data_IF_764574145666
#
_entry.id   IF_764574145666
#
_cell.length_a   1.000
_cell.length_b   1.000
_cell.length_c   1.000
_cell.angle_alpha   90.00
_cell.angle_beta   90.00
_cell.angle_gamma   90.00
#
_symmetry.space_group_name_H-M   'P 1'
#
loop_
_entity.id
_entity.type
_entity.pdbx_description
1 polymer ?
#
# COMPACT_ATOMS: atom_id res chain seq x y z
N UNK A 1 29.04 -48.40 33.73
CA UNK A 1 28.50 -49.63 34.45
C UNK A 1 27.38 -49.97 33.71
N UNK A 2 27.20 -51.46 32.53
CA UNK A 2 27.18 -52.59 33.18
C UNK A 2 25.76 -53.15 33.06
N UNK A 3 24.83 -53.36 32.54
CA UNK A 3 24.82 -54.83 31.72
C UNK A 3 24.03 -54.96 31.36
N UNK A 4 23.64 -55.56 29.68
CA UNK A 4 23.30 -56.65 29.44
C UNK A 4 21.62 -57.61 29.74
N UNK A 5 21.54 -58.88 29.08
CA UNK A 5 21.27 -59.89 28.52
C UNK A 5 20.30 -60.38 27.97
N UNK A 6 19.71 -60.74 26.64
CA UNK A 6 19.92 -62.14 26.26
C UNK A 6 18.83 -62.93 27.08
N UNK A 7 18.31 -63.82 25.95
CA UNK A 7 17.85 -64.84 25.87
C UNK A 7 16.95 -65.22 25.10
N UNK A 8 17.11 -65.74 23.84
CA UNK A 8 16.88 -67.20 23.64
C UNK A 8 15.26 -68.37 23.39
N UNK A 9 14.72 -68.96 23.31
CA UNK A 9 14.87 -69.71 22.34
C UNK A 9 13.05 -70.62 21.92
N UNK A 10 13.29 -71.07 20.64
CA UNK A 10 12.49 -72.33 20.55
C UNK A 10 11.11 -72.82 20.63
N UNK A 11 10.23 -73.70 19.96
CA UNK A 11 10.05 -74.62 18.87
C UNK A 11 9.16 -74.85 17.97
N UNK A 12 9.81 -75.68 16.61
CA UNK A 12 8.44 -75.92 15.64
C UNK A 12 7.94 -76.91 16.79
N UNK A 13 6.68 -77.77 16.33
CA UNK A 13 6.69 -78.88 15.03
C UNK A 13 5.33 -78.75 14.27
N UNK A 14 5.77 -78.99 13.21
CA UNK A 14 5.05 -79.58 11.68
C UNK A 14 3.51 -80.32 11.90
N UNK A 15 2.68 -79.92 11.01
CA UNK A 15 1.80 -80.84 10.67
C UNK A 15 0.90 -80.88 9.10
N UNK A 16 1.79 -81.61 8.02
CA UNK A 16 0.64 -81.86 6.79
C UNK A 16 -0.33 -81.42 6.14
N UNK A 17 -0.09 -80.98 4.91
CA UNK A 17 -1.12 -80.33 4.04
C UNK A 17 -2.19 -81.65 4.10
N UNK A 18 -3.49 -81.22 3.16
CA UNK A 18 -3.72 -82.39 2.09
C UNK A 18 -4.16 -81.59 0.87
N UNK A 19 -4.10 -82.19 -0.57
CA UNK A 19 -4.50 -81.56 -1.55
C UNK A 19 -5.61 -81.18 -1.96
N UNK A 20 -5.81 -79.99 -2.78
CA UNK A 20 -6.83 -79.50 -3.17
C UNK A 20 -6.66 -79.15 -4.56
N UNK A 21 -7.58 -79.89 -5.37
CA UNK A 21 -7.67 -79.35 -6.59
C UNK A 21 -7.43 -78.18 -7.12
N UNK A 22 -6.67 -78.25 -8.34
CA UNK A 22 -6.57 -77.14 -10.05
C UNK A 22 -8.02 -77.12 -10.72
N UNK A 23 -8.54 -75.86 -10.27
CA UNK A 23 -9.53 -74.93 -11.30
C UNK A 23 -8.64 -74.53 -12.12
N UNK A 24 -8.76 -74.78 -13.70
CA UNK A 24 -8.29 -73.65 -14.58
C UNK A 24 -8.55 -72.25 -14.44
N UNK A 25 -7.45 -71.36 -14.22
CA UNK A 25 -7.74 -69.97 -14.52
C UNK A 25 -7.93 -69.58 -15.92
N UNK A 26 -9.38 -69.18 -15.91
CA UNK A 26 -9.73 -68.13 -16.75
C UNK A 26 -8.64 -66.79 -17.14
N UNK A 27 -7.94 -66.98 -18.12
CA UNK A 27 -7.11 -65.55 -18.62
C UNK A 27 -8.07 -64.59 -19.05
N UNK A 28 -8.17 -63.61 -18.05
CA UNK A 28 -8.45 -62.51 -18.74
C UNK A 28 -8.22 -61.84 -19.49
N UNK A 29 -8.14 -61.95 -21.01
CA UNK A 29 -7.89 -61.06 -21.98
C UNK A 29 -7.84 -59.77 -21.63
N UNK A 30 -6.54 -59.03 -21.32
CA UNK A 30 -6.40 -57.72 -21.30
C UNK A 30 -7.10 -56.76 -22.32
N UNK A 31 -7.85 -55.94 -22.15
CA UNK A 31 -8.38 -55.28 -23.76
C UNK A 31 -7.49 -54.37 -23.99
N UNK A 32 -6.16 -54.64 -24.25
CA UNK A 32 -4.94 -53.67 -24.56
C UNK A 32 -5.90 -52.39 -25.91
N UNK A 33 -6.54 -52.84 -26.58
CA UNK A 33 -7.24 -51.99 -27.63
C UNK A 33 -8.25 -51.00 -26.85
N UNK A 34 -9.01 -51.40 -25.81
CA UNK A 34 -9.78 -50.47 -25.11
C UNK A 34 -9.28 -49.44 -24.47
N UNK A 35 -7.65 -49.99 -23.74
CA UNK A 35 -7.11 -49.07 -23.60
C UNK A 35 -6.34 -47.83 -24.14
N UNK A 36 -6.00 -48.42 -25.12
CA UNK A 36 -5.29 -47.50 -26.23
C UNK A 36 -6.26 -46.65 -26.95
N UNK A 37 -7.45 -46.70 -26.95
CA UNK A 37 -8.49 -45.79 -27.50
C UNK A 37 -8.85 -45.06 -26.42
N UNK A 38 -9.19 -45.12 -25.18
CA UNK A 38 -9.24 -44.57 -23.52
C UNK A 38 -7.76 -43.48 -24.00
N UNK A 39 -6.47 -43.64 -23.83
CA UNK A 39 -5.65 -42.92 -23.50
C UNK A 39 -5.74 -41.81 -25.09
N UNK A 40 -5.56 -42.28 -26.51
CA UNK A 40 -6.18 -41.64 -27.33
C UNK A 40 -7.08 -40.86 -27.42
N UNK A 41 -8.15 -40.91 -26.59
CA UNK A 41 -9.36 -39.98 -26.46
C UNK A 41 -9.18 -39.15 -25.49
N UNK A 42 -8.52 -39.95 -24.37
CA UNK A 42 -8.10 -38.82 -22.97
C UNK A 42 -7.06 -37.58 -23.82
N UNK A 43 -6.09 -38.08 -24.33
CA UNK A 43 -5.22 -37.28 -25.37
C UNK A 43 -5.75 -36.16 -26.19
N UNK A 44 -6.87 -36.49 -27.02
CA UNK A 44 -7.17 -35.93 -28.01
C UNK A 44 -8.39 -34.96 -27.03
N UNK A 45 -8.98 -35.13 -26.10
CA UNK A 45 -9.68 -34.54 -25.69
C UNK A 45 -8.69 -33.36 -24.40
N UNK A 46 -7.38 -33.53 -23.97
CA UNK A 46 -6.79 -32.53 -23.83
C UNK A 46 -6.45 -31.67 -24.62
N UNK A 47 -5.98 -31.96 -25.76
CA UNK A 47 -5.34 -31.38 -26.84
C UNK A 47 -6.82 -30.11 -27.03
N UNK A 48 -8.22 -31.05 -27.37
CA UNK A 48 -9.36 -30.23 -27.90
C UNK A 48 -9.46 -28.89 -26.59
N UNK A 49 -8.70 -29.15 -24.71
CA UNK A 49 -9.25 -28.65 -23.80
C UNK A 49 -7.96 -27.66 -24.08
N UNK A 50 -6.78 -27.92 -24.66
CA UNK A 50 -5.66 -27.02 -24.90
C UNK A 50 -6.14 -25.71 -25.74
N UNK A 51 -6.75 -26.40 -27.17
CA UNK A 51 -6.95 -25.85 -28.08
C UNK A 51 -8.37 -24.95 -28.29
N UNK A 52 -8.95 -24.94 -27.20
CA UNK A 52 -10.38 -24.53 -26.39
C UNK A 52 -10.17 -23.44 -24.98
N UNK A 53 -8.40 -23.70 -24.88
CA UNK A 53 -8.14 -22.37 -23.74
C UNK A 53 -8.17 -21.07 -24.18
N UNK A 54 -9.40 -20.43 -24.11
CA UNK A 54 -9.17 -18.68 -24.86
C UNK A 54 -7.26 -18.66 -24.83
N UNK A 55 -6.98 -18.57 -25.90
CA UNK A 55 -5.48 -18.06 -25.76
C UNK A 55 -5.70 -17.13 -25.13
N UNK A 56 -4.28 -17.24 -24.43
CA UNK A 56 -3.80 -15.85 -23.68
C UNK A 56 -3.59 -14.71 -24.12
N UNK A 57 -3.93 -14.26 -25.44
CA UNK A 57 -3.34 -13.51 -26.39
C UNK A 57 -4.50 -12.49 -26.96
N UNK A 58 -6.10 -12.18 -26.43
CA UNK A 58 -6.68 -11.45 -26.35
C UNK A 58 -6.16 -9.96 -26.07
N UNK A 59 -5.18 -9.40 -26.78
CA UNK A 59 -4.92 -8.32 -25.94
C UNK A 59 -6.00 -7.15 -24.84
N UNK A 60 -5.67 -7.18 -23.51
CA UNK A 60 -6.48 -7.10 -22.86
C UNK A 60 -6.55 -5.48 -23.24
N UNK A 61 -7.74 -4.53 -22.81
CA UNK A 61 -7.90 -3.34 -23.13
C UNK A 61 -6.46 -2.28 -22.19
N UNK A 62 -5.66 -2.64 -21.51
CA UNK A 62 -4.76 -2.57 -20.65
C UNK A 62 -3.36 -2.84 -21.52
N UNK A 63 -3.29 -3.44 -22.63
CA UNK A 63 -1.91 -3.49 -23.28
C UNK A 63 -1.97 -3.16 -24.26
N UNK A 64 -2.90 -1.95 -24.68
CA UNK A 64 -2.19 -0.76 -25.43
C UNK A 64 -2.82 0.60 -25.14
N UNK A 65 -1.81 1.59 -25.46
CA UNK A 65 -2.04 2.58 -25.21
C UNK A 65 -4.06 3.33 -26.18
N UNK A 66 -4.26 3.91 -25.49
CA UNK A 66 -5.75 4.41 -26.13
C UNK A 66 -5.66 6.09 -26.28
N UNK A 67 -5.77 6.62 -27.81
CA UNK A 67 -5.54 7.80 -27.59
C UNK A 67 -6.40 9.10 -26.70
N UNK A 68 -6.15 9.69 -26.37
CA UNK A 68 -6.93 10.53 -25.40
C UNK A 68 -7.11 10.09 -23.95
N UNK A 69 -6.68 8.96 -23.92
CA UNK A 69 -7.01 7.91 -22.12
C UNK A 69 -5.58 7.86 -21.70
N UNK A 70 -4.72 8.54 -20.54
CA UNK A 70 -4.13 7.97 -19.79
C UNK A 70 -3.92 7.33 -18.97
N UNK A 71 -3.38 6.09 -19.11
CA UNK A 71 -3.03 5.14 -18.48
C UNK A 71 -2.74 4.78 -16.91
N UNK A 72 -2.24 5.29 -15.84
CA UNK A 72 -2.06 4.69 -14.61
C UNK A 72 -1.97 3.93 -13.58
N UNK A 73 -0.62 3.47 -13.27
CA UNK A 73 -0.46 2.43 -12.35
C UNK A 73 -0.49 2.84 -11.12
N UNK A 74 -1.20 2.40 -9.96
CA UNK A 74 -1.54 2.60 -9.07
C UNK A 74 -1.11 1.57 -7.91
N UNK A 75 0.46 1.64 -7.68
CA UNK A 75 0.95 0.71 -6.53
C UNK A 75 0.14 0.97 -5.25
N UNK A 76 0.30 -0.22 -4.59
CA UNK A 76 -0.78 0.36 -3.40
C UNK A 76 -1.96 0.80 -3.05
N UNK A 77 -2.31 0.70 -4.15
CA UNK A 77 -3.90 1.11 -5.10
C UNK A 77 -5.23 0.56 -4.05
N UNK A 78 -4.66 -0.28 -3.19
CA UNK A 78 -5.90 -1.26 -2.07
C UNK A 78 -5.47 -0.07 -1.40
N UNK A 79 -4.98 0.27 -0.41
CA UNK A 79 -4.78 1.08 0.65
C UNK A 79 -5.38 2.58 1.10
N UNK A 80 -5.22 3.26 1.80
CA UNK A 80 -6.02 4.22 2.54
C UNK A 80 -5.72 5.35 1.52
N UNK A 81 -4.84 6.25 1.11
CA UNK A 81 -4.55 7.07 -0.17
C UNK A 81 -4.39 6.60 -1.58
N UNK A 82 -4.07 5.47 -1.93
CA UNK A 82 -3.68 4.67 -3.25
C UNK A 82 -5.57 4.34 -3.39
N UNK A 83 -6.50 3.94 -2.89
CA UNK A 83 -7.99 4.00 -3.10
C UNK A 83 -8.26 5.05 -3.16
N UNK A 84 -7.84 6.39 -2.92
CA UNK A 84 -8.92 7.73 -2.70
C UNK A 84 -7.54 8.00 -3.84
N UNK A 85 -6.21 7.92 -4.57
CA UNK A 85 -5.71 8.57 -5.62
C UNK A 85 -6.75 7.56 -6.91
N UNK A 86 -6.90 6.12 -6.76
CA UNK A 86 -7.74 5.32 -7.98
C UNK A 86 -9.05 6.12 -7.77
N UNK A 87 -9.86 6.49 -7.02
CA UNK A 87 -11.27 6.93 -6.87
C UNK A 87 -10.93 8.12 -7.74
N UNK A 88 -9.91 9.37 -7.70
CA UNK A 88 -9.83 10.35 -8.36
C UNK A 88 -9.61 10.02 -9.74
N UNK A 89 -8.67 9.80 -9.99
CA UNK A 89 -8.28 9.32 -11.60
C UNK A 89 -9.31 8.85 -12.10
N UNK A 90 -10.05 7.71 -11.69
CA UNK A 90 -11.52 6.86 -12.41
C UNK A 90 -12.58 8.29 -12.78
N UNK A 91 -12.89 9.20 -11.32
CA UNK A 91 -13.66 10.34 -11.78
C UNK A 91 -13.13 11.51 -13.15
N UNK A 92 -12.13 11.19 -13.27
CA UNK A 92 -10.99 12.21 -14.72
C UNK A 92 -11.33 11.25 -15.49
N UNK A 93 -11.61 10.31 -15.63
CA UNK A 93 -11.40 9.72 -16.69
C UNK A 93 -10.01 8.77 -17.16
N UNK A 94 -9.08 8.65 -15.96
CA UNK A 94 -8.13 8.00 -16.50
C UNK A 94 -8.34 6.18 -16.41
N UNK A 95 -7.45 5.72 -17.27
CA UNK A 95 -7.37 4.16 -17.04
C UNK A 95 -6.33 4.04 -16.08
N UNK A 96 -6.90 3.08 -14.63
CA UNK A 96 -5.79 3.01 -13.57
C UNK A 96 -6.62 1.59 -13.54
N UNK A 97 -4.90 0.80 -13.74
CA UNK A 97 -4.18 -0.66 -13.21
C UNK A 97 -4.06 -0.58 -11.20
N UNK A 98 -4.43 -1.11 -10.68
CA UNK A 98 -4.06 -1.07 -8.70
C UNK A 98 -3.54 -2.23 -8.67
N UNK A 99 -2.17 -2.26 -8.25
CA UNK A 99 -1.23 -2.92 -8.13
C UNK A 99 -0.87 -3.08 -6.58
N UNK A 100 -1.13 -4.56 -5.83
CA UNK A 100 -1.00 -4.31 -4.63
C UNK A 100 -0.94 -5.98 -4.06
N UNK A 101 -0.56 -6.56 -3.15
CA UNK A 101 -0.50 -7.26 -2.06
C UNK A 101 -1.23 -7.74 -0.88
N UNK A 102 -2.22 -6.68 -0.66
CA UNK A 102 -2.98 -6.46 0.31
C UNK A 102 -2.66 -7.09 1.87
N UNK A 103 -1.09 -6.74 1.85
CA UNK A 103 -0.57 -6.53 3.18
C UNK A 103 -1.10 -5.52 4.18
N UNK A 104 -1.77 -5.02 3.46
CA UNK A 104 -1.82 -3.74 4.71
C UNK A 104 -3.16 -2.85 3.81
N UNK A 105 -3.58 -3.11 2.79
CA UNK A 105 -4.50 -2.57 2.20
C UNK A 105 -5.46 -3.44 2.17
N UNK A 106 -7.19 -3.00 1.33
CA UNK A 106 -7.96 -3.46 1.94
C UNK A 106 -9.17 -4.16 0.16
N UNK A 107 -8.97 -4.96 -0.27
CA UNK A 107 -9.61 -5.63 -1.86
C UNK A 107 -11.27 -5.34 -1.19
N UNK A 108 -12.11 -4.85 -0.18
CA UNK A 108 -13.33 -4.15 -0.24
C UNK A 108 -13.05 -2.68 -1.24
N UNK A 109 -11.77 -2.02 -0.79
CA UNK A 109 -12.00 -0.95 -1.06
C UNK A 109 -11.88 -0.84 -2.89
N UNK A 110 -11.01 -1.74 -2.91
CA UNK A 110 -11.12 -2.05 -5.07
C UNK A 110 -12.17 -3.03 -5.08
N UNK A 111 -13.09 -3.17 -4.22
CA UNK A 111 -14.22 -3.80 -5.02
C UNK A 111 -15.48 -2.74 -5.24
N UNK A 112 -15.24 -1.44 -4.20
CA UNK A 112 -16.20 -0.71 -3.76
C UNK A 112 -15.91 0.03 -5.22
N UNK A 113 -14.45 0.84 -5.92
CA UNK A 113 -14.07 1.32 -7.36
C UNK A 113 -14.85 0.28 -8.43
N UNK A 114 -14.91 -0.65 -8.57
CA UNK A 114 -15.03 -1.55 -9.38
C UNK A 114 -16.37 -1.50 -9.77
N UNK A 115 -17.18 -1.66 -8.64
CA UNK A 115 -18.60 -1.19 -8.31
C UNK A 115 -19.05 0.16 -9.41
N UNK A 116 -18.12 0.80 -8.80
CA UNK A 116 -18.43 2.87 -9.03
C UNK A 116 -18.26 2.86 -10.58
N UNK A 117 -17.19 2.31 -11.34
CA UNK A 117 -16.55 2.07 -12.33
C UNK A 117 -16.58 0.80 -12.94
N UNK A 118 -17.64 0.35 -13.52
CA UNK A 118 -17.74 -1.29 -13.82
C UNK A 118 -17.39 -1.63 -15.48
N UNK A 119 -17.63 -0.08 -16.29
CA UNK A 119 -17.16 -0.21 -17.18
C UNK A 119 -15.68 -1.08 -18.03
N UNK A 120 -15.58 -1.65 -19.07
CA UNK A 120 -14.36 -2.47 -19.61
C UNK A 120 -13.47 -1.85 -19.37
N UNK A 121 -12.43 -1.94 -19.40
CA UNK A 121 -10.89 -1.21 -19.78
C UNK A 121 -10.73 -0.27 -18.67
N UNK A 122 -11.48 0.32 -17.55
CA UNK A 122 -11.39 1.13 -16.97
C UNK A 122 -10.29 1.06 -15.72
N UNK A 123 -10.45 0.30 -15.16
CA UNK A 123 -10.00 -0.20 -13.52
C UNK A 123 -9.84 -1.52 -13.90
N UNK A 124 -8.56 -1.94 -13.71
CA UNK A 124 -7.81 -3.59 -13.25
C UNK A 124 -7.54 -3.54 -11.70
N UNK A 125 -7.55 -4.23 -11.31
CA UNK A 125 -6.52 -5.38 -10.07
C UNK A 125 -5.75 -6.48 -10.20
N UNK A 126 -4.46 -6.19 -10.30
CA UNK A 126 -3.19 -7.00 -10.56
C UNK A 126 -2.98 -7.57 -8.82
N UNK A 127 -3.36 -8.52 -8.58
CA UNK A 127 -2.38 -8.89 -6.92
C UNK A 127 -0.90 -9.54 -7.32
N UNK A 128 -0.17 -8.53 -6.68
CA UNK A 128 1.30 -9.12 -6.74
C UNK A 128 2.06 -8.25 -5.49
N UNK A 129 3.28 -8.36 -5.05
CA UNK A 129 3.99 -7.81 -4.44
C UNK A 129 5.41 -7.37 -5.15
N UNK A 130 5.88 -6.13 -4.97
CA UNK A 130 6.65 -5.40 -5.62
C UNK A 130 8.42 -6.15 -5.43
N UNK A 131 8.47 -6.67 -4.41
CA UNK A 131 9.62 -7.73 -4.46
C UNK A 131 9.82 -8.56 -4.87
N UNK A 132 8.67 -9.18 -6.05
CA UNK A 132 8.63 -9.96 -6.94
C UNK A 132 8.97 -9.42 -8.15
N UNK A 133 10.47 -9.11 -8.75
CA UNK A 133 11.15 -8.71 -9.75
C UNK A 133 10.40 -9.23 -11.03
N UNK A 134 10.56 -10.21 -11.14
CA UNK A 134 9.57 -10.95 -12.16
C UNK A 134 8.06 -10.97 -12.16
N UNK A 135 7.51 -10.59 -11.54
CA UNK A 135 5.87 -10.17 -11.29
C UNK A 135 5.77 -9.14 -11.81
N UNK A 136 6.86 -7.86 -11.35
CA UNK A 136 6.33 -6.50 -11.49
C UNK A 136 7.09 -6.43 -13.23
N UNK A 137 7.95 -7.02 -14.15
CA UNK A 137 8.62 -7.13 -14.85
C UNK A 137 7.18 -7.57 -15.93
N UNK A 138 7.01 -8.57 -15.87
CA UNK A 138 5.06 -8.87 -16.43
C UNK A 138 4.08 -8.28 -16.54
N UNK A 139 3.72 -7.69 -15.29
CA UNK A 139 2.90 -6.86 -15.15
C UNK A 139 3.32 -5.21 -15.91
N UNK A 140 4.33 -4.66 -16.32
CA UNK A 140 5.01 -3.73 -17.20
C UNK A 140 5.09 -4.41 -18.70
N UNK A 141 4.89 -5.14 -19.09
CA UNK A 141 5.37 -5.89 -19.83
C UNK A 141 3.96 -6.64 -20.64
N UNK A 142 2.46 -6.46 -19.73
CA UNK A 142 1.52 -6.69 -20.08
C UNK A 142 0.65 -5.55 -20.34
N UNK A 143 0.77 -4.41 -19.45
CA UNK A 143 0.26 -3.01 -19.55
C UNK A 143 0.75 -2.08 -20.24
N UNK A 144 0.14 -1.33 -21.11
CA UNK A 144 0.76 -0.18 -21.42
C UNK A 144 0.35 1.12 -20.44
N UNK A 145 1.43 1.56 -19.69
CA UNK A 145 1.27 2.63 -19.04
C UNK A 145 2.22 3.87 -19.56
N UNK A 146 0.98 4.91 -19.36
CA UNK A 146 1.70 6.46 -19.42
C UNK A 146 2.58 6.95 -18.20
N UNK A 147 2.13 6.15 -16.81
CA UNK A 147 2.68 6.98 -15.69
C UNK A 147 2.20 5.63 -14.39
N UNK A 148 2.97 5.82 -13.75
CA UNK A 148 2.83 5.35 -12.15
C UNK A 148 2.56 6.27 -10.63
N UNK A 149 1.82 6.01 -9.93
CA UNK A 149 1.28 6.97 -9.14
C UNK A 149 2.39 5.82 -7.90
N UNK A 150 3.34 5.87 -7.31
CA UNK A 150 4.00 4.95 -6.35
C UNK A 150 3.26 5.01 -4.86
N UNK A 151 2.81 4.72 -4.11
CA UNK A 151 1.70 4.99 -3.17
C UNK A 151 2.52 3.65 -1.93
N UNK A 152 2.72 2.29 -2.65
CA UNK A 152 2.90 1.23 -1.72
C UNK A 152 4.10 1.22 -1.36
N UNK A 153 3.95 0.95 0.18
CA UNK A 153 5.09 1.62 1.46
C UNK A 153 4.58 0.81 2.43
N UNK A 154 4.79 0.04 3.65
CA UNK A 154 4.60 0.55 4.86
C UNK A 154 5.18 1.55 5.81
N UNK A 155 3.96 2.07 6.49
CA UNK A 155 4.12 3.25 7.14
C UNK A 155 4.11 4.18 8.28
N UNK A 156 4.37 2.68 9.18
CA UNK A 156 4.04 2.88 10.64
C UNK A 156 5.65 3.32 11.01
N UNK A 157 5.77 5.05 11.72
CA UNK A 157 7.26 5.17 12.33
C UNK A 157 7.94 4.46 13.42
N UNK A 158 6.52 3.60 14.39
CA UNK A 158 6.99 3.12 15.24
C UNK A 158 7.28 1.75 15.59
N UNK A 159 6.68 0.91 14.31
CA UNK A 159 7.00 -0.22 13.60
C UNK A 159 8.46 -0.13 12.77
N UNK A 160 8.79 0.99 12.07
CA UNK A 160 10.12 0.97 11.41
C UNK A 160 10.81 0.73 12.49
N UNK A 161 11.01 1.24 13.32
CA UNK A 161 12.05 1.24 14.68
C UNK A 161 12.49 -0.43 15.34
N UNK A 162 11.31 -1.03 15.25
CA UNK A 162 11.56 -2.56 15.64
C UNK A 162 11.37 -3.75 14.53
N UNK A 163 11.23 -3.17 13.41
CA UNK A 163 11.93 -4.20 12.35
C UNK A 163 12.45 -3.36 10.98
N UNK A 164 13.66 -2.62 11.08
CA UNK A 164 14.29 -1.65 10.42
C UNK A 164 14.02 -2.42 8.41
N UNK A 165 14.34 -3.83 8.49
CA UNK A 165 15.12 -4.20 7.80
C UNK A 165 13.74 -4.49 6.52
N UNK A 166 12.55 -4.41 7.26
CA UNK A 166 11.45 -4.86 6.82
C UNK A 166 11.20 -3.08 5.40
N UNK A 167 11.54 -2.33 6.67
CA UNK A 167 11.29 -0.97 5.69
C UNK A 167 12.28 -0.85 4.89
N UNK A 168 13.51 -0.87 4.86
CA UNK A 168 14.24 -0.66 3.35
C UNK A 168 13.90 -1.96 2.73
N UNK A 169 13.79 -3.12 2.88
CA UNK A 169 13.08 -3.73 1.27
C UNK A 169 11.95 -3.15 1.01
N UNK A 170 10.61 -3.09 1.76
CA UNK A 170 9.19 -2.66 1.35
C UNK A 170 9.30 -1.47 0.95
N UNK A 171 10.05 -0.56 1.30
CA UNK A 171 10.06 0.98 1.00
C UNK A 171 11.22 0.68 -0.26
N UNK A 172 12.63 0.70 0.17
CA UNK A 172 13.57 1.27 -1.05
C UNK A 172 14.01 0.32 -2.47
N UNK A 173 13.97 -1.30 -1.83
CA UNK A 173 13.97 -2.12 -2.85
C UNK A 173 13.10 -2.51 -3.83
N UNK A 174 12.04 -2.42 -3.27
CA UNK A 174 10.49 -2.18 -4.31
C UNK A 174 10.54 -1.41 -4.74
N UNK A 175 10.96 0.36 -4.77
CA UNK A 175 10.87 1.38 -5.40
C UNK A 175 11.99 0.84 -6.34
N UNK A 176 13.35 0.51 -6.25
CA UNK A 176 14.29 0.04 -7.19
C UNK A 176 13.56 -0.62 -8.49
N UNK A 177 12.89 -1.83 -7.87
CA UNK A 177 12.33 -2.61 -8.85
C UNK A 177 11.12 -2.25 -10.02
N UNK A 178 10.50 -1.27 -8.91
CA UNK A 178 9.32 -0.34 -9.85
C UNK A 178 10.28 0.65 -10.88
N UNK A 179 11.00 1.14 -10.61
CA UNK A 179 12.02 2.03 -11.49
C UNK A 179 12.28 1.38 -12.37
N UNK A 180 13.63 0.39 -12.42
CA UNK A 180 14.12 -0.70 -13.28
C UNK A 180 12.95 -1.12 -14.28
N UNK A 181 11.49 -1.42 -13.65
CA UNK A 181 10.89 -1.54 -14.81
C UNK A 181 10.18 -0.74 -15.83
N UNK A 182 9.49 0.44 -15.14
CA UNK A 182 9.32 1.76 -15.71
C UNK A 182 10.41 2.38 -16.57
N UNK A 183 11.69 2.22 -16.55
CA UNK A 183 13.10 2.28 -17.55
C UNK A 183 12.76 0.97 -18.53
N UNK A 184 12.75 -0.17 -18.18
CA UNK A 184 12.85 -1.00 -19.28
C UNK A 184 11.82 -0.84 -20.26
N UNK A 185 10.27 -0.44 -19.29
CA UNK A 185 9.32 -0.38 -20.26
C UNK A 185 9.36 0.97 -20.80
N UNK A 186 10.05 1.99 -20.73
CA UNK A 186 9.79 3.37 -21.17
C UNK A 186 8.95 4.18 -20.79
N UNK A 187 8.21 3.49 -19.29
CA UNK A 187 7.16 4.08 -18.81
C UNK A 187 7.49 5.94 -18.68
N UNK A 188 6.62 6.71 -18.88
CA UNK A 188 7.31 7.99 -19.02
C UNK A 188 7.44 9.27 -17.89
N UNK A 189 6.35 8.50 -16.92
CA UNK A 189 5.93 9.56 -15.68
C UNK A 189 6.50 8.61 -14.22
N UNK A 190 6.92 9.66 -13.55
CA UNK A 190 6.83 8.75 -12.15
C UNK A 190 6.61 10.05 -11.14
N UNK A 191 5.38 9.81 -10.40
CA UNK A 191 4.91 10.53 -9.45
C UNK A 191 5.15 9.91 -7.78
N UNK A 192 6.09 10.31 -7.34
CA UNK A 192 6.20 9.63 -6.28
C UNK A 192 6.00 9.85 -5.06
N UNK A 193 5.23 8.78 -4.09
CA UNK A 193 4.14 9.37 -2.73
C UNK A 193 5.62 9.51 -1.68
N UNK A 194 6.24 10.47 -1.22
CA UNK A 194 7.08 10.80 -0.34
C UNK A 194 6.58 11.14 1.14
N UNK A 195 7.75 11.75 2.02
CA UNK A 195 7.08 11.88 3.44
C UNK A 195 8.47 13.06 3.93
N UNK A 196 7.27 13.98 4.66
CA UNK A 196 8.25 14.98 5.48
C UNK A 196 9.05 14.54 6.29
N UNK A 197 9.09 13.27 6.47
CA UNK A 197 10.22 12.70 7.86
C UNK A 197 11.65 12.42 7.17
N UNK A 198 11.77 12.77 5.31
CA UNK A 198 13.14 13.04 4.81
C UNK A 198 13.91 13.82 5.80
N UNK A 199 13.02 14.99 6.23
CA UNK A 199 13.75 15.92 6.35
C UNK A 199 14.70 16.02 8.16
N UNK A 200 14.37 14.75 8.48
CA UNK A 200 14.50 15.03 9.81
C UNK A 200 14.34 15.73 10.66
N UNK A 201 14.67 16.63 11.77
CA UNK A 201 14.82 16.76 12.82
C UNK A 201 15.02 18.47 12.01
N UNK A 202 14.75 19.28 11.20
CA UNK A 202 14.66 21.05 11.29
C UNK A 202 14.51 21.73 12.17
N UNK A 203 15.94 22.95 11.56
CA UNK A 203 15.84 23.93 12.81
C UNK A 203 15.10 25.20 12.64
N UNK A 204 14.59 25.28 11.45
CA UNK A 204 13.30 26.05 11.24
C UNK A 204 12.14 25.70 10.79
N UNK A 205 10.91 26.24 11.25
CA UNK A 205 9.54 26.24 11.01
C UNK A 205 9.54 27.40 9.97
N UNK A 206 8.29 27.39 9.13
CA UNK A 206 8.03 25.77 8.53
C UNK A 206 8.59 25.43 7.11
N UNK A 207 8.51 24.29 6.88
CA UNK A 207 9.65 23.46 6.31
C UNK A 207 9.79 23.86 5.11
N UNK A 208 10.81 24.08 4.11
CA UNK A 208 10.22 24.16 2.42
C UNK A 208 11.31 22.96 2.33
N UNK A 209 11.18 22.98 0.53
CA UNK A 209 11.91 21.86 -0.28
C UNK A 209 13.36 22.50 -0.31
N UNK A 210 13.69 23.68 0.33
CA UNK A 210 15.23 23.94 0.63
C UNK A 210 15.90 23.69 2.01
N UNK A 211 14.94 23.03 2.63
CA UNK A 211 15.35 22.16 4.22
C UNK A 211 16.53 21.48 4.21
N UNK A 212 17.19 22.19 4.88
CA UNK A 212 18.47 20.72 4.54
C UNK A 212 18.04 19.36 4.98
N UNK A 213 18.86 18.59 4.36
CA UNK A 213 18.15 17.05 4.58
C UNK A 213 19.42 16.23 4.77
N UNK A 214 20.84 17.17 5.11
CA UNK A 214 22.01 16.26 4.75
C UNK A 214 23.23 16.99 5.65
N UNK A 215 22.67 17.38 6.78
CA UNK A 215 23.93 17.62 7.84
C UNK A 215 23.36 16.40 9.23
N UNK A 216 24.78 16.23 9.65
CA UNK A 216 24.70 15.49 11.20
C UNK A 216 22.95 15.18 11.80
N UNK A 217 22.27 16.27 11.88
CA UNK A 217 21.06 17.04 12.88
C UNK A 217 20.49 16.89 11.88
N UNK A 218 20.02 16.84 10.33
CA UNK A 218 18.82 16.82 9.56
C UNK A 218 18.92 15.22 9.57
N UNK A 219 19.27 14.31 9.33
CA UNK A 219 19.29 13.07 8.87
C UNK A 219 17.62 13.12 9.39
N UNK A 220 17.14 11.66 8.87
CA UNK A 220 16.00 10.92 9.25
C UNK A 220 16.24 10.25 10.42
N UNK A 221 15.25 10.26 11.55
CA UNK A 221 15.48 9.71 12.66
C UNK A 221 14.99 8.29 13.03
N UNK A 222 14.31 8.02 11.98
CA UNK A 222 13.48 6.51 12.37
C UNK A 222 13.84 5.99 10.41
N UNK A 223 13.71 4.57 10.33
CA UNK A 223 14.00 3.81 9.44
C UNK A 223 12.91 4.06 8.41
N UNK A 224 11.83 4.37 8.81
CA UNK A 224 10.90 4.73 7.73
C UNK A 224 11.61 5.72 7.06
N UNK A 225 11.58 7.23 7.19
CA UNK A 225 12.08 8.43 6.69
C UNK A 225 13.40 8.04 6.02
N UNK A 226 14.51 7.24 6.86
CA UNK A 226 15.56 6.66 6.11
C UNK A 226 15.62 6.44 4.79
N UNK A 227 14.53 4.93 4.61
CA UNK A 227 14.16 4.29 3.63
C UNK A 227 13.02 5.00 2.06
N UNK A 228 12.36 6.08 2.99
CA UNK A 228 12.08 7.33 1.80
C UNK A 228 13.14 8.07 1.33
N UNK A 229 13.88 8.65 1.81
CA UNK A 229 15.04 9.47 1.38
C UNK A 229 16.08 8.42 0.74
N UNK A 230 16.55 7.27 1.18
CA UNK A 230 17.48 6.93 0.05
C UNK A 230 16.71 6.08 -1.15
N UNK A 231 15.25 5.90 -1.56
CA UNK A 231 14.71 5.80 -2.66
C UNK A 231 14.31 7.54 -3.34
N UNK A 232 14.11 8.14 -2.74
CA UNK A 232 14.18 9.90 -3.71
C UNK A 232 15.35 9.62 -4.10
N UNK A 233 16.96 9.66 -3.34
CA UNK A 233 17.86 9.58 -3.91
C UNK A 233 18.09 8.64 -4.75
N UNK A 234 18.00 7.69 -4.90
CA UNK A 234 17.70 6.26 -6.19
C UNK A 234 17.01 7.37 -7.33
N UNK A 235 16.27 7.73 -6.73
CA UNK A 235 14.65 8.23 -8.01
C UNK A 235 15.87 9.40 -8.99
N UNK A 236 16.47 10.82 -7.83
CA UNK A 236 17.06 11.86 -8.03
C UNK A 236 18.58 11.43 -9.16
N UNK A 237 19.00 10.23 -8.36
CA UNK A 237 20.22 9.61 -9.28
C UNK A 237 20.06 9.30 -11.00
N UNK A 238 18.97 8.22 -11.03
CA UNK A 238 18.42 8.42 -12.10
C UNK A 238 18.03 9.34 -13.02
N UNK A 239 17.66 10.20 -12.26
CA UNK A 239 16.55 11.21 -13.27
C UNK A 239 17.34 12.12 -13.89
N UNK A 240 19.10 12.27 -13.61
CA UNK A 240 20.18 12.81 -14.32
C UNK A 240 20.48 12.09 -15.95
N UNK A 241 20.15 10.98 -15.72
CA UNK A 241 20.30 10.34 -16.88
C UNK A 241 19.38 10.00 -18.14
N UNK A 242 17.50 9.94 -17.29
CA UNK A 242 16.76 9.83 -17.75
C UNK A 242 15.85 10.65 -18.56
N UNK A 243 15.03 10.62 -19.51
CA UNK A 243 14.07 11.60 -20.02
C UNK A 243 12.52 11.60 -19.44
N UNK A 244 12.82 10.85 -18.29
CA UNK A 244 11.13 10.55 -17.20
C UNK A 244 10.99 11.79 -16.92
N UNK A 245 9.90 12.26 -16.82
CA UNK A 245 9.10 13.05 -15.59
C UNK A 245 8.95 12.52 -14.34
N UNK A 246 9.28 13.35 -13.18
CA UNK A 246 9.58 12.85 -12.03
C UNK A 246 8.85 13.68 -11.07
N UNK A 247 7.90 13.71 -10.63
CA UNK A 247 7.42 14.06 -9.43
C UNK A 247 7.31 13.58 -8.36
N UNK A 248 7.88 14.28 -6.66
CA UNK A 248 8.63 14.18 -6.09
C UNK A 248 7.56 14.33 -4.51
N UNK A 249 6.29 14.28 -3.96
CA UNK A 249 5.64 14.64 -2.77
C UNK A 249 5.64 14.53 -1.72
N UNK A 250 6.04 15.48 -1.02
CA UNK A 250 6.43 15.27 0.74
C UNK A 250 5.76 15.26 1.42
N UNK A 251 4.58 14.41 1.72
CA UNK A 251 3.18 15.10 2.46
C UNK A 251 3.32 14.87 4.01
N UNK A 252 2.67 15.25 4.69
CA UNK A 252 2.41 15.56 6.38
C UNK A 252 1.64 14.85 6.75
N UNK A 253 0.94 14.76 8.05
CA UNK A 253 -0.21 13.83 8.47
C UNK A 253 -1.51 13.90 7.69
N UNK A 254 -1.65 12.42 7.56
CA UNK A 254 -2.82 12.12 6.26
C UNK A 254 -4.00 12.34 7.00
N UNK A 255 -4.93 13.05 7.01
CA UNK A 255 -6.42 12.49 7.72
C UNK A 255 -7.51 12.20 6.82
N UNK A 256 -9.31 12.28 7.76
CA UNK A 256 -9.73 12.49 6.18
C UNK A 256 -10.81 11.25 5.93
N UNK A 257 -11.59 11.45 4.98
CA UNK A 257 -12.47 10.28 4.19
C UNK A 257 -12.49 11.14 2.75
N UNK A 258 -13.01 10.12 1.98
CA UNK A 258 -14.03 10.51 1.23
C UNK A 258 -15.40 11.50 1.49
N UNK A 259 -15.56 12.31 0.73
CA UNK A 259 -16.30 13.38 1.65
C UNK A 259 -18.17 12.59 1.04
N UNK A 260 -18.29 12.51 -0.19
CA UNK A 260 -19.23 10.79 -0.49
C UNK A 260 -19.52 9.63 0.11
N UNK A 261 -19.00 9.49 0.92
CA UNK A 261 -18.41 8.49 2.31
C UNK A 261 -18.31 6.87 1.46
N UNK A 262 -17.70 7.15 0.15
CA UNK A 262 -17.50 5.55 -0.77
C UNK A 262 -16.17 4.67 -0.03
N UNK A 263 -15.35 5.86 0.21
CA UNK A 263 -13.92 5.09 1.23
C UNK A 263 -13.41 5.88 2.16
N UNK A 264 -12.83 5.53 3.13
CA UNK A 264 -12.13 6.01 4.44
C UNK A 264 -10.63 5.12 4.76
N UNK A 265 -10.49 5.18 5.68
CA UNK A 265 -9.10 4.62 6.53
C UNK A 265 -9.66 3.25 7.35
N UNK A 266 -9.99 2.36 7.00
CA UNK A 266 -9.92 1.10 7.57
C UNK A 266 -8.44 0.21 7.98
N UNK A 267 -7.45 0.34 8.87
CA UNK A 267 -6.72 -0.63 9.16
C UNK A 267 -7.27 -2.32 9.82
N UNK A 268 -6.35 -2.72 9.58
CA UNK A 268 -6.68 -4.02 9.77
C UNK A 268 -6.63 -4.28 11.46
N UNK A 269 -7.01 -4.71 12.49
CA UNK A 269 -7.46 -5.17 13.66
C UNK A 269 -6.38 -4.95 14.39
N UNK A 270 -5.12 -5.93 13.78
CA UNK A 270 -3.90 -6.16 14.51
C UNK A 270 -2.93 -5.22 14.22
N UNK A 271 -3.17 -4.07 13.59
CA UNK A 271 -2.24 -2.75 12.99
C UNK A 271 -2.72 -1.52 13.70
N UNK A 272 -4.19 -1.76 14.37
CA UNK A 272 -4.42 -0.29 15.06
C UNK A 272 -3.87 0.45 15.83
N UNK A 273 -3.14 -0.30 16.76
CA UNK A 273 -2.16 -0.23 17.80
C UNK A 273 -1.08 1.16 17.34
N UNK A 274 -0.38 1.05 15.82
CA UNK A 274 0.12 1.71 15.20
C UNK A 274 -0.26 2.44 14.15
N UNK A 275 -1.53 2.68 14.21
CA UNK A 275 -2.02 3.49 13.97
C UNK A 275 -2.15 4.69 13.78
N UNK A 276 -2.98 5.85 12.64
CA UNK A 276 -2.74 7.25 12.66
C UNK A 276 -3.67 7.99 14.51
N UNK A 277 -3.13 9.08 14.70
CA UNK A 277 -3.90 9.70 15.69
C UNK A 277 -5.23 9.65 15.60
N UNK A 278 -5.61 10.11 13.88
CA UNK A 278 -7.45 10.57 14.07
C UNK A 278 -7.71 8.74 13.91
N UNK A 279 -7.27 8.02 13.56
CA UNK A 279 -7.97 6.04 13.99
C UNK A 279 -7.85 6.21 15.52
N UNK A 280 -6.58 6.25 15.85
CA UNK A 280 -7.20 5.77 17.59
C UNK A 280 -8.24 7.25 18.38
N UNK A 281 -8.56 8.22 17.95
CA UNK A 281 -9.47 9.07 18.25
C UNK A 281 -10.78 8.29 18.15
N UNK A 282 -10.95 8.04 16.79
CA UNK A 282 -12.31 7.44 16.38
C UNK A 282 -12.42 5.67 17.38
N UNK A 283 -11.67 5.24 16.79
CA UNK A 283 -11.75 3.74 18.44
C UNK A 283 -12.04 4.08 19.86
N UNK A 284 -11.29 5.28 19.98
CA UNK A 284 -11.64 5.53 21.40
C UNK A 284 -12.93 6.05 21.56
N UNK A 285 -13.62 7.03 20.25
CA UNK A 285 -15.07 7.58 20.19
C UNK A 285 -16.09 6.38 19.99
N UNK A 286 -15.57 5.21 19.53
CA UNK A 286 -16.30 4.12 19.42
C UNK A 286 -16.27 2.99 20.50
N UNK A 287 -15.25 3.49 21.52
CA UNK A 287 -15.10 2.49 22.64
C UNK A 287 -14.35 1.43 22.58
N UNK A 288 -14.24 0.92 20.98
CA UNK A 288 -13.24 0.43 20.96
C UNK A 288 -11.72 0.02 22.02
N UNK A 289 -11.23 1.12 22.12
CA UNK A 289 -9.99 1.49 23.05
C UNK A 289 -10.66 1.79 24.39
N UNK A 290 -10.06 2.32 25.60
CA UNK A 290 -10.14 2.68 26.48
C UNK A 290 -10.75 4.27 26.40
N UNK A 291 -9.24 5.16 25.75
CA UNK A 291 -9.12 6.42 25.28
C UNK A 291 -7.63 6.35 24.42
N UNK A 292 -6.91 7.86 24.39
CA UNK A 292 -6.16 7.88 23.92
C UNK A 292 -4.63 8.26 24.18
N UNK A 293 -3.84 8.01 23.74
CA UNK A 293 -2.17 7.70 24.07
C UNK A 293 -1.57 9.42 23.60
N UNK A 294 -1.57 10.04 24.65
CA UNK A 294 -1.04 11.35 24.10
C UNK A 294 0.44 11.21 24.93
N UNK A 295 1.40 11.09 23.74
CA UNK A 295 3.05 10.74 24.23
C UNK A 295 4.00 12.09 23.93
N UNK A 296 4.12 12.45 25.15
CA UNK A 296 5.32 13.80 25.20
C UNK A 296 4.09 14.93 25.49
N UNK A 297 4.43 15.68 26.59
CA UNK A 297 3.77 16.58 26.93
C UNK A 297 4.59 18.03 27.60
N UNK A 298 6.18 17.88 27.32
CA UNK A 298 6.89 18.22 27.10
C UNK A 298 8.25 18.90 26.86
N UNK A 299 7.54 18.79 25.27
CA UNK A 299 8.21 19.51 24.03
C UNK A 299 8.10 21.08 24.27
N UNK A 300 9.09 21.80 23.63
CA UNK A 300 9.08 23.22 22.93
C UNK A 300 8.11 24.05 22.35
N UNK A 301 6.39 23.63 22.73
CA UNK A 301 5.81 24.07 22.45
C UNK A 301 4.32 24.83 23.13
N UNK A 302 3.39 25.36 22.57
CA UNK A 302 2.70 26.47 23.32
C UNK A 302 2.31 25.36 24.32
N UNK A 303 1.86 24.36 24.31
CA UNK A 303 0.77 23.86 24.81
C UNK A 303 1.57 22.30 25.56
N UNK A 304 2.63 21.95 25.50
CA UNK A 304 3.73 20.95 25.36
C UNK A 304 3.52 19.78 24.45
N UNK A 305 2.85 19.20 23.85
CA UNK A 305 2.86 18.88 22.48
C UNK A 305 3.09 18.63 21.32
N UNK A 306 3.33 17.92 20.66
CA UNK A 306 3.55 18.08 19.14
C UNK A 306 3.08 18.80 18.32
N UNK A 307 3.81 19.46 17.21
CA UNK A 307 2.64 20.52 16.18
C UNK A 307 3.05 19.62 15.24
N UNK A 308 2.29 19.11 14.70
CA UNK A 308 2.07 18.62 13.22
C UNK A 308 1.50 19.37 12.37
N UNK A 309 1.50 19.35 10.64
CA UNK A 309 0.60 19.57 10.03
C UNK A 309 -0.32 18.23 9.47
N UNK A 310 -1.40 18.67 8.97
CA UNK A 310 -2.65 17.61 9.12
C UNK A 310 -3.13 17.71 7.74
N UNK A 311 -2.64 17.00 6.57
CA UNK A 311 -3.80 16.93 5.39
C UNK A 311 -4.81 16.11 5.05
N UNK A 312 -5.95 16.65 4.59
CA UNK A 312 -7.06 15.99 4.08
C UNK A 312 -6.75 14.94 2.96
N UNK A 313 -7.13 13.76 2.93
CA UNK A 313 -6.78 12.73 1.86
C UNK A 313 -7.13 13.19 0.56
N UNK A 314 -8.45 13.40 0.63
CA UNK A 314 -8.96 14.47 -0.95
C UNK A 314 -8.17 15.36 -1.23
N UNK A 315 -7.31 16.23 -0.27
CA UNK A 315 -6.76 16.98 -0.95
C UNK A 315 -5.13 16.74 -1.63
N UNK A 316 -4.70 15.54 -0.51
CA UNK A 316 -3.66 14.91 -1.26
C UNK A 316 -3.73 14.78 -2.46
N UNK A 317 -4.85 13.61 -2.63
CA UNK A 317 -4.76 13.26 -4.06
C UNK A 317 -4.52 14.15 -4.64
N UNK A 318 -5.56 14.85 -4.88
CA UNK A 318 -5.74 15.86 -5.67
C UNK A 318 -4.61 16.72 -5.89
N UNK A 319 -3.35 17.25 -5.22
CA UNK A 319 -2.06 17.08 -5.55
C UNK A 319 -1.36 16.29 -6.21
N UNK A 320 -1.41 14.79 -6.08
CA UNK A 320 -1.01 14.23 -7.05
C UNK A 320 -1.41 13.81 -8.30
N UNK A 321 -2.90 13.89 -8.78
CA UNK A 321 -3.23 14.01 -9.20
C UNK A 321 -2.89 15.65 -10.17
N UNK A 322 -2.41 16.82 -9.81
CA UNK A 322 -2.34 18.09 -10.37
C UNK A 322 -0.63 17.53 -10.87
N UNK A 323 -0.01 17.40 -9.77
CA UNK A 323 1.60 16.70 -9.98
C UNK A 323 1.74 15.71 -11.71
N UNK A 324 0.78 15.10 -11.50
CA UNK A 324 0.67 14.29 -12.90
C UNK A 324 0.57 15.30 -13.90
N UNK A 325 -0.75 15.95 -13.87
CA UNK A 325 -0.96 16.87 -15.16
C UNK A 325 0.28 17.54 -15.72
N UNK A 326 1.26 18.01 -14.65
CA UNK A 326 1.99 19.20 -14.83
C UNK A 326 3.18 18.63 -14.94
N UNK A 327 3.70 17.14 -14.97
CA UNK A 327 4.89 16.57 -15.34
C UNK A 327 5.25 16.64 -16.87
N UNK A 328 6.50 17.05 -16.85
CA UNK A 328 7.07 17.03 -18.12
C UNK A 328 8.19 16.94 -18.13
N UNK A 329 8.61 15.68 -19.00
CA UNK A 329 9.74 14.98 -20.00
C UNK A 329 11.10 15.96 -19.32
N UNK A 330 12.03 14.73 -18.49
CA UNK A 330 13.02 15.52 -18.44
C UNK A 330 13.10 16.42 -17.38
N UNK A 331 12.01 16.69 -16.47
CA UNK A 331 11.66 17.65 -15.11
C UNK A 331 11.67 16.78 -13.91
N UNK A 332 12.17 17.46 -13.03
CA UNK A 332 12.43 16.99 -11.78
C UNK A 332 11.25 17.41 -10.78
N UNK A 333 10.25 17.71 -10.35
CA UNK A 333 9.30 18.37 -9.38
C UNK A 333 9.67 17.41 -7.93
N UNK A 334 9.98 18.73 -6.82
CA UNK A 334 9.65 18.10 -5.35
C UNK A 334 8.85 19.07 -4.70
N UNK A 335 7.81 18.81 -3.73
CA UNK A 335 6.75 19.51 -3.27
C UNK A 335 6.96 18.93 -1.77
N UNK A 336 6.45 19.95 -0.79
CA UNK A 336 5.67 19.90 0.18
C UNK A 336 4.36 19.75 -0.19
N UNK A 337 3.43 19.13 0.20
CA UNK A 337 2.49 18.62 0.29
C UNK A 337 1.65 18.77 1.69
N UNK A 338 0.86 20.05 2.39
CA UNK A 338 0.40 19.82 3.56
C UNK A 338 -0.60 21.62 3.61
N UNK A 339 -1.16 21.96 4.73
CA UNK A 339 -1.61 22.94 4.89
C UNK A 339 -0.99 24.04 5.04
N UNK A 340 0.26 23.96 6.03
CA UNK A 340 0.80 25.14 6.27
C UNK A 340 0.35 25.19 7.82
N UNK A 341 -0.38 24.60 8.78
CA UNK A 341 -1.36 25.11 9.11
C UNK A 341 -0.80 24.10 10.71
N UNK A 342 0.45 24.36 11.26
CA UNK A 342 1.13 23.47 12.49
C UNK A 342 -0.60 23.81 13.57
N UNK A 343 -0.48 22.26 13.82
CA UNK A 343 -1.49 22.35 14.64
C UNK A 343 -0.87 20.88 15.69
N UNK A 344 -1.30 21.29 17.42
CA UNK A 344 -0.62 20.54 18.47
C UNK A 344 -1.38 19.26 18.24
N UNK A 345 -1.13 18.26 19.26
CA UNK A 345 -1.98 17.02 19.25
C UNK A 345 -2.90 17.23 20.29
N UNK A 346 -2.41 17.94 21.50
CA UNK A 346 -3.85 18.74 22.27
C UNK A 346 -4.82 19.34 21.04
N UNK A 347 -4.52 20.19 20.47
CA UNK A 347 -5.74 21.30 19.52
C UNK A 347 -6.49 19.82 18.75
N UNK A 348 -5.58 18.88 18.10
CA UNK A 348 -5.86 17.83 16.95
C UNK A 348 -7.55 16.72 18.30
N UNK A 349 -6.81 16.29 19.35
CA UNK A 349 -7.84 15.36 20.00
C UNK A 349 -8.72 16.36 20.58
N UNK A 350 -9.23 17.54 21.00
CA UNK A 350 -10.38 18.70 21.02
C UNK A 350 -10.58 18.40 19.88
N UNK A 351 -10.66 18.41 18.90
CA UNK A 351 -11.08 19.00 17.36
C UNK A 351 -11.75 17.34 16.97
N UNK A 352 -10.83 16.23 17.66
CA UNK A 352 -11.74 15.10 17.73
C UNK A 352 -12.91 14.79 18.45
N UNK A 353 -13.08 15.41 19.83
CA UNK A 353 -14.11 15.13 20.50
C UNK A 353 -15.47 16.19 20.26
N UNK A 354 -14.95 17.29 19.58
CA UNK A 354 -16.13 18.19 18.82
C UNK A 354 -16.76 17.32 17.42
N UNK A 355 -16.00 16.57 16.51
CA UNK A 355 -16.53 16.32 15.59
C UNK A 355 -17.13 15.11 15.67
N UNK A 356 -16.93 14.63 16.91
CA UNK A 356 -17.48 13.03 17.07
C UNK A 356 -18.64 13.51 18.26
N UNK A 357 -18.76 14.12 19.35
CA UNK A 357 -19.23 14.93 20.26
C UNK A 357 -19.27 13.91 21.32
N UNK A 358 -18.15 13.04 21.08
CA UNK A 358 -17.56 12.14 22.64
C UNK A 358 -16.56 12.80 23.27
N UNK A 359 -16.72 12.66 24.60
CA UNK A 359 -15.67 12.73 25.37
C UNK A 359 -14.42 12.19 25.70
N UNK A 360 -13.70 11.75 24.90
CA UNK A 360 -12.66 10.91 24.62
C UNK A 360 -11.75 10.92 25.66
N UNK A 361 -11.59 9.92 26.66
CA UNK A 361 -10.54 10.03 27.37
C UNK A 361 -8.92 10.20 27.19
N UNK A 362 -8.47 10.58 27.88
CA UNK A 362 -6.70 11.11 27.36
C UNK A 362 -5.93 10.56 28.30
N UNK A 363 -4.93 9.87 27.96
CA UNK A 363 -3.53 9.43 28.99
C UNK A 363 -2.36 10.00 28.32
N UNK A 364 -1.68 10.94 29.41
CA UNK A 364 -0.91 11.40 29.12
C UNK A 364 0.47 10.58 29.52
N UNK A 365 1.71 10.60 28.32
CA UNK A 365 2.70 9.86 28.29
C UNK A 365 4.07 10.51 28.26
N UNK A 366 5.26 9.67 28.44
CA UNK A 366 6.49 10.02 28.02
C UNK A 366 6.58 9.96 26.84
N UNK A 367 7.41 10.44 26.29
CA UNK A 367 7.83 11.30 24.72
C UNK A 367 8.25 9.79 24.13
N UNK A 368 7.91 9.43 23.01
CA UNK A 368 8.34 8.30 22.16
C UNK A 368 9.54 8.55 21.34
N UNK A 369 10.67 7.80 21.60
CA UNK A 369 11.61 7.83 20.70
C UNK A 369 11.29 8.34 18.73
N UNK A 370 11.96 9.16 18.68
CA UNK A 370 11.92 9.16 17.13
C UNK A 370 10.85 10.30 16.87
N UNK A 371 10.10 11.30 17.65
CA UNK A 371 9.45 12.36 17.83
C UNK A 371 9.67 13.19 17.91
N UNK A 372 9.41 14.37 16.59
CA UNK A 372 9.98 16.01 16.16
C UNK A 372 8.78 17.08 17.67
N UNK A 373 9.27 18.12 17.51
CA UNK A 373 8.89 18.82 18.92
C UNK A 373 7.33 19.77 17.78
N UNK A 374 8.33 20.06 16.43
CA UNK A 374 7.01 20.81 15.16
C UNK A 374 7.59 19.91 14.07
N UNK A 375 6.70 20.17 13.36
CA UNK A 375 6.67 19.32 11.76
C UNK A 375 5.52 20.01 10.70
N UNK A 376 6.14 21.31 10.33
CA UNK A 376 4.77 21.65 9.44
C UNK A 376 5.12 22.52 8.11
N UNK A 377 4.37 22.01 7.03
CA UNK A 377 4.91 22.61 5.81
C UNK A 377 5.04 24.06 5.64
N UNK A 378 5.85 24.58 4.40
CA UNK A 378 5.28 25.61 3.82
C UNK A 378 4.87 25.06 2.11
N UNK A 379 3.95 25.36 1.87
CA UNK A 379 3.14 25.10 0.71
C UNK A 379 3.30 25.94 -0.48
N UNK A 380 3.93 26.76 -0.60
CA UNK A 380 4.08 28.25 -1.36
C UNK A 380 4.50 27.90 -2.58
N UNK A 381 5.53 26.87 -2.91
CA UNK A 381 5.84 26.23 -3.85
C UNK A 381 5.29 25.58 -5.20
N UNK A 382 4.43 24.63 -4.13
CA UNK A 382 2.99 23.88 -5.12
C UNK A 382 1.71 24.18 -5.39
N UNK A 383 1.65 25.44 -4.56
CA UNK A 383 0.73 26.43 -4.91
C UNK A 383 1.15 27.37 -6.52
N UNK A 384 2.43 27.67 -6.22
CA UNK A 384 3.02 28.73 -7.39
C UNK A 384 3.25 28.59 -8.78
N UNK A 385 3.84 26.88 -8.80
CA UNK A 385 4.18 25.85 -9.65
C UNK A 385 2.76 24.81 -10.26
N UNK A 386 2.45 24.15 -9.17
CA UNK A 386 1.32 23.34 -9.47
C UNK A 386 -0.21 23.90 -9.47
N UNK A 387 -0.18 24.82 -9.22
CA UNK A 387 -1.70 26.00 -9.07
C UNK A 387 -2.65 25.35 -8.28
N UNK A 388 -1.88 24.38 -7.07
CA UNK A 388 -2.47 23.81 -6.21
C UNK A 388 -2.63 23.99 -4.45
N UNK A 389 -3.59 24.32 -4.20
CA UNK A 389 -3.94 24.89 -2.84
C UNK A 389 -4.91 23.60 -2.06
N UNK A 390 -4.82 23.44 -0.96
CA UNK A 390 -5.63 22.37 -0.10
C UNK A 390 -6.64 23.12 0.11
N UNK A 391 -8.00 22.92 0.07
CA UNK A 391 -9.06 23.15 0.22
C UNK A 391 -9.65 22.77 2.15
N UNK A 392 -9.69 22.12 2.17
CA UNK A 392 -9.76 21.00 3.78
C UNK A 392 -9.12 21.43 4.87
N UNK A 393 -8.77 22.64 5.17
CA UNK A 393 -8.17 23.41 5.95
C UNK A 393 -8.27 23.86 7.48
N UNK A 394 -9.68 23.36 7.89
CA UNK A 394 -10.42 23.35 8.82
C UNK A 394 -9.93 21.79 8.93
N UNK A 395 -9.86 21.49 10.56
CA UNK A 395 -9.41 20.27 10.88
C UNK A 395 -10.67 19.66 11.65
N UNK A 396 -11.51 20.14 12.17
CA UNK A 396 -13.08 19.77 12.23
C UNK A 396 -13.82 19.12 11.14
N UNK A 397 -13.70 19.88 10.18
CA UNK A 397 -14.16 19.46 9.05
C UNK A 397 -14.19 18.29 8.81
N UNK A 398 -12.75 18.03 8.11
CA UNK A 398 -12.07 17.22 7.91
C UNK A 398 -12.12 15.48 8.70
N UNK A 399 -12.26 16.03 10.26
CA UNK A 399 -12.56 14.94 11.15
C UNK A 399 -14.25 14.27 11.12
N UNK A 400 -15.20 15.45 10.65
CA UNK A 400 -16.59 15.35 11.05
C UNK A 400 -16.61 14.10 9.95
N UNK A 401 -16.16 15.13 8.62
CA UNK A 401 -16.23 13.80 7.29
C UNK A 401 -15.47 12.35 7.48
N UNK A 402 -14.30 12.12 7.86
CA UNK A 402 -13.89 10.86 8.22
C UNK A 402 -14.74 10.27 9.35
N UNK A 403 -15.25 10.91 10.47
CA UNK A 403 -16.27 10.46 11.61
C UNK A 403 -17.34 10.02 10.73
N UNK A 404 -17.90 10.22 10.00
CA UNK A 404 -19.44 10.00 9.63
C UNK A 404 -19.03 9.30 8.64
N UNK A 405 -17.73 8.59 8.14
CA UNK A 405 -17.28 6.99 7.33
C UNK A 405 -17.37 6.15 8.06
N UNK A 406 -16.59 6.50 9.86
CA UNK A 406 -16.41 5.01 10.65
C UNK A 406 -17.41 5.11 11.39
N UNK A 407 -18.64 5.89 11.38
CA UNK A 407 -19.67 5.44 12.07
C UNK A 407 -20.42 4.75 11.33
N UNK A 408 -20.81 4.36 9.92
CA UNK A 408 -21.04 3.70 9.37
C UNK A 408 -20.39 2.36 8.62
N UNK A 409 -19.13 2.83 8.71
CA UNK A 409 -18.20 1.00 9.04
C UNK A 409 -17.41 1.30 9.99
N UNK A 410 -18.70 0.54 11.30
CA UNK A 410 -17.98 0.43 12.33
C UNK A 410 -16.69 -1.09 12.48
N UNK A 411 -16.73 -2.40 11.57
CA UNK A 411 -15.96 -3.15 11.52
C UNK A 411 -14.84 -2.88 9.92
N UNK A 412 -14.68 -1.42 9.95
CA UNK A 412 -13.72 -0.71 8.56
C UNK A 412 -14.73 -1.45 7.17
N UNK A 413 -14.49 -1.94 6.13
CA UNK A 413 -14.97 -2.17 4.95
C UNK A 413 -15.60 -3.56 4.79
N UNK A 414 -15.89 -4.32 6.22
CA UNK A 414 -16.63 -5.85 6.12
C UNK A 414 -17.62 -5.36 6.68
N UNK A 415 -17.93 -4.13 7.18
CA UNK A 415 -19.52 -3.81 7.60
C UNK A 415 -20.50 -3.92 6.49
N UNK A 416 -21.47 -4.13 6.59
CA UNK A 416 -22.92 -4.85 5.67
C UNK A 416 -23.06 -3.34 4.59
#
# INVERSE_FOLDING_TARGET
MLNSSRGRSQTRPTRSAPFAVMEPEHKKKSNIVGKILMVVGLTALCIIMLNKSPSLSTPTHFSRHEEGVTHVLVTGGAGYIGSHAALRLLKENYRVTIVDNVSRGNMAAVKILQKLHPQPGRLQFIYADLGDAKAVDKIFSENAFDAVMHFAAVAYVGESTMDPLRYYHNITSNTLTVLKSMAAHRVPTLIYSSTCATYGEPEKMPITEGTPQASCKHFPINPYGKAKKMAEDMILDFSKNSNMAIMILRYFNVIGSDPEGRLGEAPRPELRDQGRISGACFDAARGIIPGIKVRGTDYKTQDGTCIRDYIDVTDLVDAHVKALQHAKARNVGIYNVGTGKGRSVKEFVEACKKATGVNIKVEYLPRRPGDYAEVFSDPSKIRRELNWTARYTDLEESLEIAWRWQKVHRDGYNSP
#
